data_IF_996753413426
#
_entry.id   IF_996753413426
#
_cell.length_a   1.000
_cell.length_b   1.000
_cell.length_c   1.000
_cell.angle_alpha   90.00
_cell.angle_beta   90.00
_cell.angle_gamma   90.00
#
_symmetry.space_group_name_H-M   'P 1'
#
loop_
_entity.id
_entity.type
_entity.pdbx_description
1 polymer ?
#
# COMPACT_ATOMS: atom_id res chain seq x y z
N UNK A 1 -19.96 -12.14 -23.15
CA UNK A 1 -19.51 -10.68 -22.78
C UNK A 1 -18.13 -10.48 -24.24
N UNK A 2 -17.96 -9.27 -24.04
CA UNK A 2 -17.38 -8.98 -25.31
C UNK A 2 -15.50 -9.27 -25.62
N UNK A 3 -14.93 -9.37 -26.42
CA UNK A 3 -13.59 -9.74 -26.36
C UNK A 3 -12.80 -9.11 -25.68
N UNK A 4 -12.61 -7.57 -24.90
CA UNK A 4 -12.61 -6.95 -24.34
C UNK A 4 -12.30 -6.99 -22.67
N UNK A 5 -13.68 -7.52 -22.63
CA UNK A 5 -14.41 -8.22 -20.90
C UNK A 5 -13.31 -9.47 -20.96
N UNK A 6 -13.38 -10.43 -21.91
CA UNK A 6 -12.77 -11.68 -21.47
C UNK A 6 -11.19 -11.66 -21.59
N UNK A 7 -10.66 -10.82 -21.85
CA UNK A 7 -9.13 -9.99 -22.22
C UNK A 7 -9.10 -9.76 -20.10
N UNK A 8 -9.85 -9.25 -19.67
CA UNK A 8 -9.74 -8.94 -18.31
C UNK A 8 -10.05 -10.26 -17.83
N UNK A 9 -10.46 -11.34 -17.88
CA UNK A 9 -10.08 -12.66 -16.95
C UNK A 9 -9.33 -13.04 -17.21
N UNK A 10 -8.07 -12.58 -17.87
CA UNK A 10 -6.76 -13.69 -17.80
C UNK A 10 -6.12 -13.04 -16.60
N UNK A 11 -5.94 -12.74 -15.84
CA UNK A 11 -5.48 -12.62 -14.34
C UNK A 11 -6.10 -13.51 -13.30
N UNK A 12 -7.21 -13.88 -13.70
CA UNK A 12 -7.86 -15.11 -12.63
C UNK A 12 -7.74 -16.37 -13.17
N UNK A 13 -7.17 -16.73 -14.77
CA UNK A 13 -6.52 -17.35 -15.23
C UNK A 13 -5.03 -18.01 -14.57
N UNK A 14 -4.20 -16.96 -14.43
CA UNK A 14 -3.27 -17.19 -14.30
C UNK A 14 -3.21 -17.07 -12.31
N UNK A 15 -4.15 -16.76 -11.86
CA UNK A 15 -4.99 -17.07 -10.25
C UNK A 15 -4.40 -18.10 -9.91
N UNK A 16 -5.43 -18.72 -10.83
CA UNK A 16 -5.85 -20.18 -11.08
C UNK A 16 -4.37 -21.50 -11.08
N UNK A 17 -3.86 -21.35 -12.52
CA UNK A 17 -2.46 -21.87 -12.01
C UNK A 17 -1.89 -21.52 -10.78
N UNK A 18 -1.87 -20.20 -10.15
CA UNK A 18 -1.29 -19.81 -9.06
C UNK A 18 -1.84 -21.32 -7.77
N UNK A 19 -2.92 -21.02 -7.38
CA UNK A 19 -3.98 -21.88 -6.46
C UNK A 19 -3.28 -23.15 -6.79
N UNK A 20 -3.26 -23.76 -8.03
CA UNK A 20 -2.75 -25.58 -8.13
C UNK A 20 -1.15 -25.35 -7.75
N UNK A 21 -0.40 -24.41 -7.93
CA UNK A 21 1.03 -24.60 -7.67
C UNK A 21 1.30 -24.21 -6.19
N UNK A 22 0.15 -23.89 -5.49
CA UNK A 22 0.60 -23.36 -3.93
C UNK A 22 -0.54 -24.47 -3.21
N UNK A 23 -0.80 -25.62 -3.45
CA UNK A 23 -2.33 -26.26 -3.38
C UNK A 23 -3.32 -25.39 -2.59
N UNK A 24 -3.64 -24.70 -2.99
CA UNK A 24 -5.09 -23.71 -2.51
C UNK A 24 -6.09 -23.81 -2.55
N UNK A 25 -7.46 -23.74 -2.34
CA UNK A 25 -8.25 -24.25 -2.73
C UNK A 25 -9.33 -22.53 -3.05
N UNK A 26 -9.98 -22.62 -3.71
CA UNK A 26 -10.80 -21.49 -5.04
C UNK A 26 -12.22 -21.15 -4.15
N UNK A 27 -12.66 -21.51 -3.19
CA UNK A 27 -13.82 -21.66 -2.40
C UNK A 27 -13.80 -20.22 -1.96
N UNK A 28 -12.87 -19.54 -1.10
CA UNK A 28 -12.81 -18.57 -0.55
C UNK A 28 -12.68 -17.22 -2.12
N UNK A 29 -11.91 -17.24 -2.77
CA UNK A 29 -11.68 -16.49 -4.11
C UNK A 29 -13.22 -16.06 -4.69
N UNK A 30 -14.08 -17.22 -5.32
CA UNK A 30 -15.42 -17.44 -5.67
C UNK A 30 -16.42 -16.89 -4.48
N UNK A 31 -16.21 -16.74 -3.14
CA UNK A 31 -17.19 -15.77 -2.68
C UNK A 31 -16.95 -14.41 -2.71
N UNK A 32 -15.23 -13.88 -2.52
CA UNK A 32 -15.17 -12.95 -3.14
C UNK A 32 -15.77 -12.33 -4.31
N UNK A 33 -15.58 -12.85 -5.33
CA UNK A 33 -16.17 -12.36 -6.67
C UNK A 33 -17.68 -12.44 -6.44
N UNK A 34 -18.09 -13.11 -6.06
CA UNK A 34 -20.26 -13.13 -5.71
C UNK A 34 -19.96 -11.86 -5.18
N UNK A 35 -19.54 -12.17 -3.99
CA UNK A 35 -19.62 -10.17 -3.28
C UNK A 35 -19.25 -9.14 -3.82
N UNK A 36 -18.15 -8.90 -4.01
CA UNK A 36 -17.54 -7.87 -4.88
C UNK A 36 -17.92 -7.39 -6.43
N UNK A 37 -18.95 -8.97 -7.09
CA UNK A 37 -19.70 -8.25 -8.33
C UNK A 37 -21.06 -8.69 -8.29
N UNK A 38 -21.52 -8.24 -7.24
CA UNK A 38 -23.17 -8.64 -7.12
C UNK A 38 -23.47 -8.04 -8.30
N UNK A 39 -24.91 -9.13 -8.72
CA UNK A 39 -25.87 -8.26 -9.67
C UNK A 39 -25.13 -8.37 -11.41
N UNK A 40 -23.68 -8.86 -11.41
CA UNK A 40 -23.21 -8.97 -12.26
C UNK A 40 -22.57 -10.61 -12.88
N UNK A 41 -23.75 -11.15 -13.03
CA UNK A 41 -23.45 -12.67 -12.86
C UNK A 41 -22.75 -13.08 -13.81
N UNK A 42 -22.88 -12.78 -15.33
CA UNK A 42 -22.07 -12.73 -16.59
C UNK A 42 -20.36 -12.39 -16.27
N UNK A 43 -19.74 -11.72 -15.14
CA UNK A 43 -18.74 -11.35 -14.93
C UNK A 43 -18.17 -12.20 -13.70
N UNK A 44 -18.87 -12.63 -12.88
CA UNK A 44 -18.92 -13.66 -11.54
C UNK A 44 -18.27 -15.08 -12.31
N UNK A 45 -19.08 -15.56 -13.37
CA UNK A 45 -19.27 -16.43 -13.86
C UNK A 45 -18.06 -16.67 -15.05
N UNK A 46 -17.72 -15.87 -15.72
CA UNK A 46 -16.83 -15.75 -16.77
C UNK A 46 -14.87 -15.56 -15.55
N UNK A 47 -15.22 -14.91 -14.71
CA UNK A 47 -13.97 -14.64 -13.59
C UNK A 47 -13.89 -16.36 -13.11
N UNK A 48 -14.76 -16.54 -12.67
CA UNK A 48 -14.90 -18.15 -12.22
C UNK A 48 -14.24 -19.31 -12.88
N UNK A 49 -14.77 -19.49 -14.04
CA UNK A 49 -14.75 -20.52 -14.87
C UNK A 49 -12.94 -19.86 -15.90
N UNK A 50 -12.44 -18.80 -15.97
CA UNK A 50 -11.09 -18.67 -16.32
C UNK A 50 -10.50 -19.23 -15.31
N UNK A 51 -10.51 -18.95 -14.04
CA UNK A 51 -10.03 -19.50 -12.52
C UNK A 51 -9.81 -20.73 -12.49
N UNK A 52 -11.23 -21.75 -12.74
CA UNK A 52 -10.84 -22.90 -12.87
C UNK A 52 -9.94 -23.46 -13.99
N UNK A 53 -10.49 -22.57 -15.35
CA UNK A 53 -9.27 -23.37 -16.58
C UNK A 53 -7.72 -23.30 -16.43
N UNK A 54 -7.52 -22.25 -15.32
CA UNK A 54 -5.80 -21.93 -15.09
C UNK A 54 -5.66 -23.00 -14.17
N UNK A 55 -6.57 -23.48 -13.16
CA UNK A 55 -6.13 -24.35 -12.15
C UNK A 55 -5.65 -26.01 -12.79
N UNK A 56 -7.21 -26.45 -13.60
CA UNK A 56 -6.89 -27.53 -14.61
C UNK A 56 -5.89 -27.29 -15.48
N UNK A 57 -5.58 -26.44 -16.19
CA UNK A 57 -4.47 -26.16 -17.03
C UNK A 57 -3.16 -27.12 -16.48
N UNK A 58 -3.12 -26.12 -15.33
CA UNK A 58 -1.48 -26.57 -14.89
C UNK A 58 -1.54 -27.67 -13.96
N UNK A 59 -2.62 -28.79 -13.59
CA UNK A 59 -3.17 -30.32 -13.30
C UNK A 59 -2.36 -30.69 -14.42
N UNK A 60 -3.46 -30.43 -15.61
CA UNK A 60 -3.34 -31.42 -16.63
C UNK A 60 -1.81 -31.46 -17.76
N UNK A 61 -1.53 -30.32 -17.60
CA UNK A 61 -0.09 -30.41 -18.54
C UNK A 61 1.05 -30.37 -17.48
N UNK A 62 1.03 -30.68 -16.11
CA UNK A 62 1.80 -31.00 -15.68
C UNK A 62 3.10 -29.82 -15.46
N UNK A 63 2.73 -28.88 -15.46
CA UNK A 63 3.78 -27.53 -15.51
C UNK A 63 4.97 -27.56 -14.55
N UNK A 64 4.62 -27.99 -13.70
CA UNK A 64 4.84 -27.71 -12.35
C UNK A 64 5.55 -28.75 -12.11
N UNK A 65 6.85 -28.86 -11.71
CA UNK A 65 7.38 -30.54 -11.02
C UNK A 65 7.42 -30.42 -9.39
N UNK A 66 7.78 -29.01 -9.30
CA UNK A 66 7.13 -28.72 -7.72
C UNK A 66 6.10 -28.50 -7.15
N UNK A 67 5.56 -28.45 -6.21
CA UNK A 67 4.01 -27.97 -5.97
C UNK A 67 4.33 -28.02 -4.32
N UNK A 68 3.84 -26.30 -3.87
CA UNK A 68 4.56 -25.96 -2.79
C UNK A 68 2.95 -25.78 -1.52
N UNK A 69 2.66 -25.87 -0.49
CA UNK A 69 1.76 -26.16 0.22
C UNK A 69 2.30 -25.21 1.32
N UNK A 70 1.30 -24.19 1.58
CA UNK A 70 1.28 -23.04 2.61
C UNK A 70 0.50 -23.34 3.72
N UNK A 71 1.09 -24.24 4.79
CA UNK A 71 -0.17 -24.36 6.42
C UNK A 71 -0.37 -23.48 6.76
N UNK A 72 -1.32 -23.17 7.67
CA UNK A 72 -2.10 -22.32 8.61
C UNK A 72 -1.31 -21.52 9.57
N UNK A 73 -1.01 -20.37 9.21
CA UNK A 73 0.08 -19.93 10.38
C UNK A 73 -0.69 -19.97 11.90
N UNK A 74 0.66 -20.28 12.55
CA UNK A 74 0.70 -20.91 13.79
C UNK A 74 0.45 -19.53 14.99
N UNK A 75 -0.55 -19.17 14.96
CA UNK A 75 -0.97 -17.91 15.19
C UNK A 75 -1.91 -18.20 16.48
N UNK A 76 -1.92 -17.36 17.88
CA UNK A 76 -3.19 -17.51 18.97
C UNK A 76 -4.78 -17.51 18.26
N UNK A 77 -5.77 -18.27 19.09
CA UNK A 77 -6.90 -17.96 18.21
C UNK A 77 -6.94 -16.40 18.80
N UNK A 78 -8.01 -15.74 17.61
CA UNK A 78 -8.61 -14.19 17.85
C UNK A 78 -8.52 -13.64 16.61
N UNK A 79 -9.19 -12.60 16.65
CA UNK A 79 -9.28 -11.18 15.11
C UNK A 79 -8.65 -11.00 14.79
N UNK A 80 -8.25 -11.28 13.63
CA UNK A 80 -7.12 -10.72 12.92
C UNK A 80 -7.02 -9.85 12.03
N UNK A 81 -6.43 -8.72 11.80
CA UNK A 81 -6.62 -7.48 10.15
C UNK A 81 -5.24 -7.06 9.64
N UNK A 82 -5.51 -7.80 8.23
CA UNK A 82 -4.28 -7.79 7.41
C UNK A 82 -4.30 -6.08 7.58
N UNK A 83 -2.82 -5.59 7.44
CA UNK A 83 -2.66 -4.29 7.59
C UNK A 83 -1.07 -4.08 6.31
N UNK A 84 -0.77 -3.30 5.95
CA UNK A 84 0.39 -3.02 5.16
C UNK A 84 1.40 -1.50 6.11
N UNK A 85 2.68 -2.12 5.68
CA UNK A 85 3.45 -0.97 6.91
C UNK A 85 2.61 0.90 6.36
N UNK A 86 2.14 0.90 5.06
CA UNK A 86 1.33 1.93 4.88
C UNK A 86 0.42 2.50 5.95
N UNK A 87 -0.44 1.67 5.91
CA UNK A 87 -1.97 2.05 6.97
C UNK A 87 -1.72 1.64 8.34
N UNK A 88 -0.12 1.19 9.08
CA UNK A 88 0.44 0.70 9.81
C UNK A 88 0.58 2.24 10.32
N UNK A 89 1.42 2.86 9.75
CA UNK A 89 2.46 4.38 9.74
C UNK A 89 1.18 4.97 10.14
N UNK A 90 -0.08 5.22 9.14
CA UNK A 90 -0.68 6.31 9.30
C UNK A 90 -2.00 6.12 10.51
N UNK A 91 -2.29 4.96 11.19
CA UNK A 91 -2.51 4.49 12.50
C UNK A 91 -1.54 5.39 13.58
N UNK A 92 -0.42 4.99 13.65
CA UNK A 92 1.01 5.50 13.73
C UNK A 92 0.70 6.60 14.02
N UNK A 93 0.51 7.29 13.24
CA UNK A 93 1.04 9.24 12.75
C UNK A 93 -0.82 9.64 13.70
N UNK A 94 -1.31 8.92 13.37
CA UNK A 94 -2.89 9.59 14.10
C UNK A 94 -2.86 9.19 15.39
N UNK A 95 -1.62 8.05 16.38
CA UNK A 95 -2.15 7.73 17.42
C UNK A 95 -1.19 8.56 18.46
N UNK A 96 -0.06 8.85 17.62
CA UNK A 96 1.11 10.09 18.07
C UNK A 96 0.09 11.58 18.45
N UNK A 97 -0.46 11.80 17.41
CA UNK A 97 -0.73 13.33 17.53
C UNK A 97 -1.83 13.41 18.25
N UNK A 98 -3.04 12.14 18.58
CA UNK A 98 -4.43 12.36 19.57
C UNK A 98 -3.48 12.48 21.17
N UNK A 99 -2.36 11.29 21.12
CA UNK A 99 -1.39 11.63 22.39
C UNK A 99 -0.33 13.08 22.86
N UNK A 100 -0.17 13.03 21.60
CA UNK A 100 0.74 14.61 21.99
C UNK A 100 -0.61 15.64 22.27
N UNK A 101 -1.65 16.05 21.78
CA UNK A 101 -2.67 17.02 21.40
C UNK A 101 -2.43 18.25 20.83
N UNK A 102 -1.75 17.22 19.70
CA UNK A 102 -1.56 18.15 18.64
C UNK A 102 -1.80 17.90 17.24
N UNK A 103 -1.90 18.61 16.15
CA UNK A 103 -3.05 18.15 14.90
C UNK A 103 -1.76 17.61 14.13
N UNK A 104 -2.19 16.82 13.17
CA UNK A 104 -1.63 16.35 12.33
C UNK A 104 -1.96 16.97 11.24
N UNK A 105 -0.38 17.16 10.65
CA UNK A 105 -0.24 17.69 9.21
C UNK A 105 0.57 16.83 8.43
N UNK A 106 0.29 16.48 7.19
CA UNK A 106 0.80 15.85 6.20
C UNK A 106 1.11 16.78 4.72
N UNK A 107 2.50 17.29 4.37
CA UNK A 107 2.55 17.55 3.46
C UNK A 107 3.14 16.85 2.19
N UNK A 108 2.74 16.11 1.42
CA UNK A 108 2.93 15.19 0.51
C UNK A 108 3.01 15.57 -0.72
N UNK A 109 3.22 14.81 -2.16
CA UNK A 109 3.04 14.90 -3.71
C UNK A 109 2.77 13.47 -3.65
N UNK A 110 2.17 13.12 -5.31
CA UNK A 110 1.95 11.73 -5.37
C UNK A 110 3.04 10.85 -5.52
N UNK A 111 3.47 9.73 -5.46
CA UNK A 111 4.64 9.35 -5.67
C UNK A 111 4.68 7.97 -5.16
N UNK A 112 4.58 6.76 -5.93
CA UNK A 112 4.25 5.40 -5.29
C UNK A 112 5.66 5.28 -4.39
N UNK A 113 5.68 4.12 -3.25
CA UNK A 113 4.39 3.65 -2.70
C UNK A 113 3.64 4.74 -1.50
N UNK A 114 4.63 5.92 -1.65
CA UNK A 114 4.24 6.51 -0.11
C UNK A 114 2.85 7.10 -0.61
N UNK A 115 2.37 7.50 -1.72
CA UNK A 115 0.47 7.79 -2.14
C UNK A 115 -0.36 7.52 -0.81
N UNK A 116 0.12 6.03 -0.94
CA UNK A 116 -0.99 5.44 0.64
C UNK A 116 -1.74 6.10 1.45
N UNK A 117 -0.66 6.68 1.95
CA UNK A 117 -0.49 7.27 3.57
C UNK A 117 -1.34 8.61 3.32
N UNK A 118 -0.60 9.06 2.32
CA UNK A 118 -1.27 10.32 1.79
C UNK A 118 -2.91 10.67 1.74
N UNK A 119 -3.70 8.94 0.73
CA UNK A 119 -4.90 8.43 0.35
C UNK A 119 -5.79 8.32 1.75
N UNK A 120 -4.78 7.45 2.53
CA UNK A 120 -5.39 7.04 3.93
C UNK A 120 -5.72 8.60 5.01
N UNK A 121 -4.75 9.28 4.96
CA UNK A 121 -4.64 9.81 6.14
C UNK A 121 -5.93 11.52 5.34
N UNK A 122 -6.05 11.43 4.29
CA UNK A 122 -6.92 12.36 3.37
C UNK A 122 -8.53 11.49 3.77
N UNK A 123 -8.59 10.56 3.92
CA UNK A 123 -10.09 10.11 4.27
C UNK A 123 -10.33 10.33 5.81
N UNK A 124 -9.24 10.45 6.77
CA UNK A 124 -9.60 10.91 8.51
C UNK A 124 -9.58 12.11 8.75
N UNK A 125 -10.57 12.74 7.51
CA UNK A 125 -10.32 14.30 7.92
C UNK A 125 -11.25 14.67 9.43
N UNK A 126 -12.47 13.90 9.58
CA UNK A 126 -12.98 14.12 10.87
C UNK A 126 -12.35 13.59 11.92
N UNK A 127 -10.65 13.28 12.01
CA UNK A 127 -10.35 12.87 13.37
C UNK A 127 -9.25 14.57 13.21
N UNK A 128 -9.90 15.17 12.16
CA UNK A 128 -8.87 16.94 12.40
C UNK A 128 -7.16 16.85 11.49
N UNK A 129 -7.15 15.54 10.71
CA UNK A 129 -5.92 15.22 10.00
C UNK A 129 -5.96 16.44 8.92
N UNK A 130 -4.84 17.36 8.96
CA UNK A 130 -4.62 18.13 7.71
C UNK A 130 -3.65 17.87 6.76
N UNK A 131 -4.29 17.49 5.36
CA UNK A 131 -3.45 16.81 4.32
C UNK A 131 -3.64 17.96 3.80
N UNK A 132 -1.89 18.27 2.84
CA UNK A 132 -1.60 18.78 1.43
C UNK A 132 -1.21 18.05 0.41
N UNK A 133 -1.60 18.33 -0.74
CA UNK A 133 -1.00 17.07 -1.81
C UNK A 133 -0.85 18.65 -2.57
N UNK A 134 0.85 18.57 -2.74
CA UNK A 134 2.01 19.41 -3.26
C UNK A 134 2.15 18.38 -4.40
N UNK A 135 2.80 19.52 -5.47
CA UNK A 135 3.25 19.23 -7.08
C UNK A 135 4.56 18.56 -6.74
N UNK A 136 5.12 18.83 -5.98
CA UNK A 136 6.76 17.81 -5.69
C UNK A 136 6.88 17.60 -4.15
N UNK A 137 8.25 17.08 -4.55
CA UNK A 137 9.20 17.00 -3.05
C UNK A 137 9.04 18.22 -2.42
N UNK A 138 9.87 19.55 -3.03
CA UNK A 138 9.68 20.56 -2.20
C UNK A 138 9.04 21.25 -1.53
N UNK A 139 7.85 21.23 -2.79
CA UNK A 139 6.55 22.19 -1.93
C UNK A 139 5.97 21.57 -0.94
N UNK A 140 6.03 19.71 -1.04
CA UNK A 140 5.49 18.98 -0.29
C UNK A 140 6.15 19.43 1.37
N UNK A 141 7.24 19.21 1.19
CA UNK A 141 8.10 18.93 2.66
C UNK A 141 8.16 20.28 3.30
N UNK A 142 8.34 21.75 2.35
CA UNK A 142 7.83 23.28 2.86
C UNK A 142 6.94 23.47 3.18
N UNK A 143 5.87 22.79 2.94
CA UNK A 143 4.52 22.77 3.70
C UNK A 143 4.70 22.54 4.86
N UNK A 144 5.10 21.53 4.73
CA UNK A 144 5.24 20.76 6.62
C UNK A 144 6.00 21.16 7.29
N UNK A 145 6.87 21.98 7.04
CA UNK A 145 8.11 23.23 7.41
C UNK A 145 7.25 24.19 8.24
N UNK A 146 6.11 24.60 7.16
CA UNK A 146 5.00 26.12 7.69
C UNK A 146 3.95 25.14 9.00
N UNK A 147 3.70 23.99 8.82
CA UNK A 147 2.55 23.29 9.19
C UNK A 147 3.50 23.04 10.61
N UNK A 148 4.79 22.80 11.24
CA UNK A 148 6.06 22.58 12.31
C UNK A 148 6.23 23.88 12.98
N UNK A 149 5.77 25.07 12.23
CA UNK A 149 6.21 26.27 12.82
C UNK A 149 5.02 27.15 13.65
N UNK A 150 3.63 26.11 13.07
CA UNK A 150 2.97 26.57 13.60
C UNK A 150 1.98 25.81 14.66
N UNK A 151 2.84 24.89 14.75
CA UNK A 151 2.70 23.95 16.35
C UNK A 151 2.57 22.68 16.10
N UNK A 152 1.89 22.29 14.39
CA UNK A 152 1.36 21.08 14.21
C UNK A 152 2.70 20.12 14.27
N UNK A 153 2.09 18.69 14.44
CA UNK A 153 2.58 17.55 13.92
C UNK A 153 2.97 17.08 12.59
N UNK A 154 3.77 17.84 11.82
CA UNK A 154 4.36 17.80 10.37
C UNK A 154 5.19 16.60 10.48
N UNK A 155 4.27 16.48 8.92
CA UNK A 155 4.73 15.30 8.21
C UNK A 155 5.00 15.38 6.99
N UNK A 156 6.36 14.72 6.23
CA UNK A 156 6.12 14.33 4.59
C UNK A 156 6.57 13.04 4.51
N UNK A 157 5.90 12.45 3.49
CA UNK A 157 5.94 11.23 2.59
C UNK A 157 7.24 11.49 1.23
N UNK A 158 7.93 11.02 1.20
CA UNK A 158 8.67 10.36 -0.35
C UNK A 158 8.77 8.80 -0.32
N UNK A 159 9.72 8.57 -1.54
CA UNK A 159 9.72 7.57 -1.54
C UNK A 159 11.16 7.50 -2.56
N UNK A 160 12.34 6.29 -3.03
CA UNK A 160 13.36 6.74 -3.61
C UNK A 160 14.31 7.61 -3.72
N UNK A 161 14.45 8.66 -4.87
CA UNK A 161 15.56 9.72 -4.89
C UNK A 161 14.81 10.93 -3.84
N UNK A 162 13.51 11.09 -3.99
CA UNK A 162 12.88 11.87 -3.24
C UNK A 162 13.53 12.39 -1.92
N UNK A 163 13.80 11.85 -1.51
CA UNK A 163 14.51 12.13 0.18
C UNK A 163 15.64 13.20 -0.63
N UNK A 164 16.17 12.63 -1.42
CA UNK A 164 17.59 13.66 -2.09
C UNK A 164 16.91 15.07 -2.17
N UNK A 165 16.24 15.35 -3.15
CA UNK A 165 15.47 16.72 -3.40
C UNK A 165 14.90 17.34 -1.88
N UNK A 166 14.58 16.88 -0.81
CA UNK A 166 14.32 17.45 0.24
C UNK A 166 15.11 18.01 1.36
N UNK A 167 16.67 17.82 0.23
CA UNK A 167 18.15 17.81 1.30
C UNK A 167 18.21 19.27 1.77
N UNK A 168 17.87 20.31 1.22
CA UNK A 168 17.61 21.82 1.45
C UNK A 168 16.60 21.79 2.20
N UNK A 169 15.72 21.82 1.83
CA UNK A 169 14.19 21.85 3.15
C UNK A 169 14.73 21.35 4.27
N UNK A 170 15.37 20.00 4.96
CA UNK A 170 15.94 19.23 6.00
C UNK A 170 17.36 19.90 6.72
N UNK A 171 17.92 20.81 5.98
CA UNK A 171 18.99 21.71 6.32
C UNK A 171 18.06 22.82 7.20
N UNK A 172 17.07 23.80 6.31
CA UNK A 172 16.83 24.76 6.62
C UNK A 172 16.02 24.13 8.15
N UNK A 173 14.93 23.01 8.04
CA UNK A 173 14.12 22.43 9.20
C UNK A 173 15.34 22.13 10.64
N UNK A 174 16.35 22.08 10.46
CA UNK A 174 17.44 21.88 11.57
C UNK A 174 17.49 23.37 11.83
N UNK A 175 17.76 23.91 11.10
CA UNK A 175 18.75 25.19 11.11
C UNK A 175 17.67 26.17 12.17
N UNK A 176 16.49 25.82 12.10
CA UNK A 176 15.37 26.94 12.14
C UNK A 176 14.65 25.96 13.65
N UNK A 177 15.51 24.53 13.92
CA UNK A 177 15.15 23.74 15.28
C UNK A 177 13.62 23.16 15.09
N UNK A 178 13.10 23.18 13.74
CA UNK A 178 11.42 22.97 13.70
C UNK A 178 11.55 21.40 13.62
N UNK A 179 10.75 20.66 14.24
CA UNK A 179 10.46 19.39 14.27
C UNK A 179 9.86 19.13 13.12
N UNK A 180 10.12 17.52 12.41
CA UNK A 180 9.62 17.07 11.21
C UNK A 180 10.17 15.91 11.52
N UNK A 181 8.90 15.07 10.91
CA UNK A 181 9.05 13.46 10.46
C UNK A 181 8.82 13.09 9.01
N UNK A 182 9.93 12.35 8.58
CA UNK A 182 10.21 12.25 7.56
C UNK A 182 9.81 11.21 6.71
N UNK A 183 9.13 10.47 5.96
CA UNK A 183 8.73 8.60 6.19
C UNK A 183 8.94 8.64 4.71
N UNK A 184 10.68 7.64 4.91
CA UNK A 184 10.88 7.37 3.07
C UNK A 184 10.39 5.89 2.81
N UNK A 185 9.04 5.59 2.14
CA UNK A 185 8.58 4.52 1.70
C UNK A 185 9.35 3.90 0.34
N UNK A 186 9.92 3.01 0.90
CA UNK A 186 11.04 2.32 -0.09
C UNK A 186 10.26 1.10 -0.87
N UNK A 187 10.77 1.05 -2.48
CA UNK A 187 10.09 -0.04 -2.86
C UNK A 187 11.34 -0.92 -2.98
N UNK A 188 11.29 -2.47 -2.55
CA UNK A 188 12.85 -3.78 -2.98
C UNK A 188 12.96 -3.20 -4.62
N UNK A 189 14.62 -3.40 -4.70
CA UNK A 189 15.39 -3.00 -5.76
C UNK A 189 16.34 -2.38 -5.36
N UNK A 190 17.30 -2.03 -6.60
CA UNK A 190 18.57 -1.05 -6.86
C UNK A 190 19.28 -0.05 -6.02
N UNK A 191 17.62 0.54 -5.78
CA UNK A 191 17.34 2.00 -4.79
C UNK A 191 17.80 1.87 -3.51
N UNK A 192 17.69 0.78 -2.89
CA UNK A 192 17.91 0.23 -1.26
C UNK A 192 19.22 -0.05 -0.88
N UNK A 193 20.31 -0.08 -2.52
CA UNK A 193 21.74 0.16 -2.16
C UNK A 193 22.46 1.30 -2.71
N UNK A 194 21.72 2.20 -3.07
CA UNK A 194 22.52 3.27 -3.32
C UNK A 194 21.98 4.49 -2.54
N UNK A 195 20.63 3.87 -1.47
CA UNK A 195 20.12 5.16 -0.03
C UNK A 195 20.80 4.84 0.80
N UNK A 196 22.01 5.24 1.10
CA UNK A 196 22.57 5.19 2.74
C UNK A 196 21.30 5.22 3.74
N UNK A 197 21.23 3.89 4.21
CA UNK A 197 19.79 3.89 5.34
C UNK A 197 20.92 3.76 6.84
N UNK A 198 20.23 4.04 7.90
CA UNK A 198 20.82 3.82 9.17
C UNK A 198 20.37 2.33 9.62
N UNK A 199 19.87 1.13 8.50
CA UNK A 199 19.86 -0.06 8.59
C UNK A 199 20.95 -1.02 7.79
N UNK A 200 21.77 -0.35 7.22
CA UNK A 200 22.76 -1.08 6.60
C UNK A 200 24.01 -0.89 7.71
#
# INVERSE_FOLDING_TARGET
>A
LSGKLVLRTKNFFALGVLFYMYDRPLDATEQWLKKKFAGKDAIIEANTASMHAGYNYADTTEIFTTRYKVEKASLPPGTYRNINGNLATSLGLLAASEKANLNLFLGSYPITPASDILHTLSSWKHFGVKTFQAEDEIAGVTSAIGASYTGDLAITTTSGPGIALKGEALGLAVMTELPLVVINVQRGGCLLYTSPSPRD
#
